data_IF_910409853102
#
_entry.id   IF_910409853102
#
_cell.length_a   1.000
_cell.length_b   1.000
_cell.length_c   1.000
_cell.angle_alpha   90.00
_cell.angle_beta   90.00
_cell.angle_gamma   90.00
#
_symmetry.space_group_name_H-M   'P 1'
#
loop_
_entity.id
_entity.type
_entity.pdbx_description
1 polymer ?
#
# COMPACT_ATOMS: atom_id res chain seq x y z
N UNK A 1 14.73 -52.58 18.47
CA UNK A 1 15.09 -52.78 17.16
C UNK A 1 15.85 -51.74 17.66
N UNK A 2 17.12 -51.97 16.55
CA UNK A 2 18.43 -51.12 17.21
C UNK A 2 17.85 -49.50 16.01
N UNK A 3 18.56 -48.43 17.14
CA UNK A 3 19.49 -47.32 16.60
C UNK A 3 20.11 -47.14 15.53
N UNK A 4 19.97 -46.26 14.74
CA UNK A 4 21.01 -45.21 14.12
C UNK A 4 20.65 -43.86 13.89
N UNK A 5 21.60 -43.16 15.10
CA UNK A 5 21.55 -41.78 15.10
C UNK A 5 22.81 -41.42 13.80
N UNK A 6 22.88 -40.71 12.71
CA UNK A 6 23.70 -40.10 12.00
C UNK A 6 24.09 -38.55 12.77
N UNK A 7 25.25 -38.33 13.43
CA UNK A 7 25.93 -36.98 13.40
C UNK A 7 26.37 -36.51 12.25
N UNK A 8 26.53 -35.76 12.15
CA UNK A 8 27.42 -34.78 11.42
C UNK A 8 28.06 -33.27 12.07
N UNK A 9 29.48 -33.80 12.60
CA UNK A 9 29.82 -32.87 13.33
C UNK A 9 31.06 -32.17 11.88
N UNK A 10 31.38 -30.36 12.50
CA UNK A 10 31.28 -29.37 11.69
C UNK A 10 33.18 -29.60 11.32
N UNK A 11 33.22 -28.78 10.61
CA UNK A 11 34.93 -28.01 11.32
C UNK A 11 34.34 -26.36 11.58
N UNK A 12 35.19 -26.29 13.30
CA UNK A 12 35.58 -25.30 13.78
C UNK A 12 36.68 -24.68 12.95
N UNK A 13 36.50 -23.11 12.80
CA UNK A 13 37.77 -22.33 12.54
C UNK A 13 37.88 -21.37 13.26
N UNK A 14 39.37 -20.91 13.95
CA UNK A 14 39.39 -20.26 15.21
C UNK A 14 39.03 -18.28 14.93
N UNK A 15 39.20 -18.41 16.31
CA UNK A 15 39.32 -16.80 16.76
C UNK A 15 41.09 -16.10 16.55
N UNK A 16 40.09 -15.03 15.87
CA UNK A 16 40.99 -13.36 16.39
C UNK A 16 40.29 -12.85 16.96
N UNK A 17 40.68 -12.24 17.75
CA UNK A 17 40.06 -10.55 18.03
C UNK A 17 41.02 -9.23 17.74
N UNK A 18 40.83 -8.42 17.37
CA UNK A 18 41.48 -7.11 17.74
C UNK A 18 40.68 -6.11 18.49
N UNK A 19 41.02 -5.96 19.87
CA UNK A 19 41.14 -4.67 20.83
C UNK A 19 42.18 -3.41 20.56
N UNK A 20 41.40 -2.26 20.97
CA UNK A 20 42.50 -1.49 20.77
C UNK A 20 42.55 -0.24 19.67
N UNK A 21 42.38 0.89 19.89
CA UNK A 21 42.53 1.57 21.10
C UNK A 21 41.81 3.25 21.21
N UNK A 22 41.56 3.76 22.30
CA UNK A 22 41.18 5.24 22.54
C UNK A 22 42.34 5.65 22.27
N UNK A 23 42.45 7.39 22.25
CA UNK A 23 42.55 8.44 22.61
C UNK A 23 42.54 9.76 21.71
N UNK A 24 42.33 10.73 22.97
CA UNK A 24 42.71 12.70 22.53
C UNK A 24 42.63 13.43 21.47
N UNK A 25 41.81 14.45 21.22
CA UNK A 25 41.57 14.98 21.53
C UNK A 25 41.31 16.71 21.37
N UNK A 26 40.21 17.50 22.13
CA UNK A 26 40.31 19.22 21.33
C UNK A 26 39.47 19.62 20.78
N UNK A 27 38.46 20.14 21.67
CA UNK A 27 38.33 21.42 20.95
C UNK A 27 39.23 22.95 20.55
N UNK A 28 38.91 23.61 19.66
CA UNK A 28 38.50 24.96 20.18
C UNK A 28 37.70 25.73 19.09
N UNK A 29 36.94 26.63 19.98
CA UNK A 29 35.69 27.36 19.76
C UNK A 29 35.96 28.63 18.74
N UNK A 30 35.57 28.97 17.83
CA UNK A 30 35.69 30.45 17.19
C UNK A 30 34.29 30.51 16.19
N UNK A 31 33.63 31.65 16.33
CA UNK A 31 32.79 31.68 14.99
C UNK A 31 31.09 31.64 15.25
N UNK A 32 30.82 33.20 15.82
CA UNK A 32 29.50 33.96 15.82
C UNK A 32 29.10 34.04 14.52
N UNK A 33 28.45 33.85 13.57
CA UNK A 33 27.62 34.78 13.06
C UNK A 33 26.49 34.94 12.97
N UNK A 34 26.21 36.02 13.69
CA UNK A 34 24.38 36.44 13.58
C UNK A 34 24.28 36.90 12.55
N UNK A 35 23.90 36.45 11.21
CA UNK A 35 23.35 36.96 10.12
C UNK A 35 21.76 37.36 10.00
N UNK A 36 21.17 38.63 10.59
CA UNK A 36 19.69 38.79 10.57
C UNK A 36 19.22 39.11 9.27
N UNK A 37 19.05 38.17 8.33
CA UNK A 37 17.89 38.54 6.97
C UNK A 37 16.56 38.59 6.97
N UNK A 38 16.20 39.89 7.45
CA UNK A 38 14.60 39.70 7.62
C UNK A 38 14.50 40.04 6.30
N UNK A 39 13.74 39.62 4.93
CA UNK A 39 13.24 39.33 4.13
C UNK A 39 11.78 39.78 3.86
N UNK A 40 11.23 40.76 4.18
CA UNK A 40 9.39 41.44 4.27
C UNK A 40 9.56 41.02 2.87
N UNK A 41 8.77 39.96 2.34
CA UNK A 41 7.64 39.95 1.32
C UNK A 41 6.70 40.54 1.49
N UNK A 42 6.13 41.56 1.43
CA UNK A 42 4.77 42.24 1.15
C UNK A 42 4.34 41.39 -0.05
N UNK A 43 3.39 40.90 -0.04
CA UNK A 43 2.57 40.33 -1.13
C UNK A 43 0.88 40.89 -0.29
N UNK A 44 0.61 42.13 -1.52
CA UNK A 44 -0.78 42.73 -1.47
C UNK A 44 -1.98 41.34 -1.92
N UNK A 45 -2.55 41.53 -1.24
CA UNK A 45 -3.57 40.33 -1.88
C UNK A 45 -5.30 41.72 -2.06
N UNK A 46 -5.31 41.57 -3.49
CA UNK A 46 -6.75 42.42 -4.37
C UNK A 46 -7.43 42.71 -3.42
N UNK A 47 -8.97 43.38 -2.85
CA UNK A 47 -9.49 43.60 -2.39
C UNK A 47 -10.89 43.22 -3.52
N UNK A 48 -11.55 42.02 -3.11
CA UNK A 48 -12.68 41.83 -4.12
C UNK A 48 -14.01 42.60 -3.43
N UNK A 49 -14.13 43.78 -4.80
CA UNK A 49 -15.48 44.14 -3.98
C UNK A 49 -16.86 43.84 -3.61
N UNK A 50 -17.89 43.76 -3.21
CA UNK A 50 -19.16 43.87 -2.83
C UNK A 50 -19.78 44.16 -4.20
N UNK A 51 -20.24 43.40 -4.81
CA UNK A 51 -21.86 44.20 -6.09
C UNK A 51 -22.81 43.41 -5.34
N UNK A 52 -24.19 43.76 -5.63
CA UNK A 52 -25.61 43.10 -4.72
C UNK A 52 -26.12 42.11 -5.26
N UNK A 53 -27.07 42.12 -4.26
CA UNK A 53 -27.69 40.54 -4.31
C UNK A 53 -29.16 41.15 -4.74
N UNK A 54 -29.65 41.36 -6.08
CA UNK A 54 -31.14 41.67 -6.48
C UNK A 54 -31.56 41.46 -7.64
N UNK A 55 -32.38 40.40 -7.99
CA UNK A 55 -32.91 39.84 -9.25
C UNK A 55 -32.89 38.51 -9.42
N UNK A 56 -33.18 37.65 -9.32
CA UNK A 56 -34.99 37.41 -10.36
C UNK A 56 -35.06 36.03 -9.38
N UNK A 57 -35.86 36.13 -8.03
CA UNK A 57 -37.44 34.81 -8.17
C UNK A 57 -37.89 35.14 -9.31
N UNK A 58 -38.24 34.13 -10.06
CA UNK A 58 -39.01 33.51 -11.16
C UNK A 58 -38.81 33.05 -12.04
N UNK A 59 -37.89 32.16 -11.90
CA UNK A 59 -37.83 30.34 -12.69
C UNK A 59 -37.60 29.47 -12.08
N UNK A 60 -38.04 29.19 -11.17
CA UNK A 60 -37.94 27.54 -10.48
C UNK A 60 -39.28 27.13 -10.60
N UNK A 61 -40.35 27.42 -11.13
CA UNK A 61 -41.79 26.37 -11.05
C UNK A 61 -42.06 26.01 -12.37
N UNK A 62 -41.40 26.00 -13.73
CA UNK A 62 -41.87 24.97 -14.81
C UNK A 62 -40.81 24.55 -15.69
N UNK A 63 -39.22 23.96 -14.73
CA UNK A 63 -38.61 23.01 -15.24
C UNK A 63 -38.34 21.62 -14.89
N UNK A 64 -39.34 21.20 -13.35
CA UNK A 64 -39.32 20.61 -12.94
C UNK A 64 -40.30 19.76 -13.43
N UNK A 65 -41.52 19.41 -14.32
CA UNK A 65 -42.39 18.64 -14.45
C UNK A 65 -42.11 18.11 -15.80
N UNK A 66 -40.95 18.68 -16.48
CA UNK A 66 -40.29 17.77 -17.97
C UNK A 66 -39.39 16.80 -17.57
N UNK A 67 -38.86 16.26 -16.31
CA UNK A 67 -38.20 15.33 -15.96
C UNK A 67 -38.19 14.55 -15.75
N UNK A 68 -39.96 14.07 -15.24
CA UNK A 68 -40.34 12.56 -14.81
C UNK A 68 -40.65 11.51 -15.69
N UNK A 69 -40.49 11.75 -16.80
CA UNK A 69 -41.13 10.80 -18.15
C UNK A 69 -39.68 10.34 -18.88
N UNK A 70 -38.38 10.57 -18.72
CA UNK A 70 -37.22 10.04 -18.84
C UNK A 70 -36.38 9.18 -17.80
N UNK A 71 -36.49 8.83 -16.97
CA UNK A 71 -36.01 8.87 -16.03
C UNK A 71 -35.49 6.76 -15.91
N UNK A 72 -36.28 6.37 -16.80
CA UNK A 72 -35.91 5.24 -16.37
C UNK A 72 -34.47 4.47 -17.88
N UNK A 73 -34.55 4.87 -18.18
CA UNK A 73 -33.51 4.50 -19.67
C UNK A 73 -32.31 5.13 -18.93
N UNK A 74 -31.87 6.29 -18.23
CA UNK A 74 -30.67 6.78 -17.59
C UNK A 74 -30.16 6.03 -16.50
N UNK A 75 -30.87 5.64 -15.29
CA UNK A 75 -30.81 4.52 -14.48
C UNK A 75 -30.05 3.67 -14.70
N UNK A 76 -30.73 2.69 -15.72
CA UNK A 76 -29.94 1.13 -16.33
C UNK A 76 -28.70 1.52 -16.99
N UNK A 77 -28.22 2.61 -17.68
CA UNK A 77 -26.72 2.94 -18.72
C UNK A 77 -25.69 3.47 -16.99
N UNK A 78 -26.30 4.02 -16.42
CA UNK A 78 -25.52 4.51 -15.23
C UNK A 78 -25.04 3.51 -14.19
N UNK A 79 -25.77 2.22 -13.92
CA UNK A 79 -24.85 0.94 -13.32
C UNK A 79 -23.58 0.68 -13.99
N UNK A 80 -23.32 0.88 -15.34
CA UNK A 80 -22.25 0.41 -16.44
C UNK A 80 -21.05 1.49 -16.16
N UNK A 81 -20.93 2.24 -15.83
CA UNK A 81 -20.41 3.64 -15.65
C UNK A 81 -19.13 3.44 -14.30
N UNK A 82 -19.84 2.37 -13.12
CA UNK A 82 -19.08 2.35 -11.78
C UNK A 82 -17.68 1.05 -12.36
N UNK A 83 -16.71 1.56 -11.59
CA UNK A 83 -15.59 0.43 -11.67
C UNK A 83 -15.72 0.05 -10.38
N UNK A 84 -17.35 -0.60 -10.26
CA UNK A 84 -17.24 -1.48 -8.66
C UNK A 84 -16.99 -2.86 -9.09
N UNK A 85 -16.74 -3.40 -8.01
CA UNK A 85 -17.03 -4.85 -8.14
C UNK A 85 -18.47 -5.33 -8.37
N UNK A 86 -18.55 -6.11 -9.48
CA UNK A 86 -20.30 -6.46 -9.48
C UNK A 86 -20.38 -7.41 -8.37
N UNK A 87 -21.48 -6.66 -7.48
CA UNK A 87 -22.19 -7.21 -6.39
C UNK A 87 -22.07 -7.18 -5.30
N UNK A 88 -20.59 -5.98 -5.16
CA UNK A 88 -20.00 -5.33 -3.99
C UNK A 88 -21.33 -3.73 -3.58
N UNK A 89 -21.03 -3.95 -2.41
CA UNK A 89 -22.04 -2.36 -2.01
C UNK A 89 -20.79 -1.45 -2.17
N UNK A 90 -19.54 -1.44 -2.60
CA UNK A 90 -19.10 -0.32 -2.65
C UNK A 90 -17.32 -1.30 -2.74
N UNK A 91 -16.57 -0.47 -3.62
CA UNK A 91 -15.22 -0.64 -3.73
C UNK A 91 -14.45 -0.56 -2.36
N UNK A 92 -14.79 0.39 -1.15
CA UNK A 92 -14.63 0.46 -0.34
C UNK A 92 -15.11 -0.79 1.08
N UNK A 93 -16.12 -1.07 0.50
CA UNK A 93 -16.49 -1.78 1.15
C UNK A 93 -15.77 -3.67 1.08
N UNK A 94 -15.49 -3.41 -0.27
CA UNK A 94 -15.01 -4.95 -0.89
C UNK A 94 -13.28 -5.19 -0.09
N UNK A 95 -12.79 -3.51 0.06
CA UNK A 95 -11.49 -3.80 0.54
C UNK A 95 -11.70 -3.99 1.75
N UNK A 96 -12.37 -3.47 3.01
CA UNK A 96 -12.81 -4.00 3.89
C UNK A 96 -12.65 -5.45 4.65
N UNK A 97 -13.77 -5.66 3.72
CA UNK A 97 -13.99 -7.37 4.08
C UNK A 97 -12.67 -7.85 3.29
N UNK A 98 -11.71 -7.45 2.41
CA UNK A 98 -10.53 -8.70 2.04
C UNK A 98 -9.83 -8.37 3.18
N UNK A 99 -9.79 -7.18 3.93
CA UNK A 99 -8.71 -6.72 4.48
C UNK A 99 -9.10 -7.70 6.28
N UNK A 100 -10.47 -7.64 6.19
CA UNK A 100 -11.11 -8.65 7.46
C UNK A 100 -11.20 -10.13 6.84
N UNK A 101 -10.40 -10.57 5.53
CA UNK A 101 -10.46 -12.13 5.27
C UNK A 101 -8.81 -12.30 5.55
N UNK A 102 -8.16 -11.44 5.56
CA UNK A 102 -6.58 -11.86 5.49
C UNK A 102 -6.14 -11.64 7.02
N UNK A 103 -7.11 -10.31 7.58
CA UNK A 103 -6.61 -10.77 9.12
C UNK A 103 -6.84 -12.14 9.60
N UNK A 104 -7.96 -13.21 9.33
CA UNK A 104 -8.57 -13.90 10.04
C UNK A 104 -7.39 -15.06 9.55
N UNK A 105 -7.06 -14.62 8.14
CA UNK A 105 -5.90 -15.96 7.77
C UNK A 105 -4.61 -16.17 8.62
N UNK A 106 -4.24 -14.53 8.90
CA UNK A 106 -3.10 -14.62 9.69
C UNK A 106 -3.61 -14.95 11.08
N UNK A 107 -4.55 -14.77 12.01
CA UNK A 107 -4.97 -14.94 12.92
C UNK A 107 -5.08 -16.85 13.27
N UNK A 108 -5.82 -17.64 12.32
CA UNK A 108 -5.70 -18.81 12.45
C UNK A 108 -3.99 -19.50 12.05
N UNK A 109 -3.10 -18.76 12.02
CA UNK A 109 -1.57 -19.06 11.75
C UNK A 109 -0.92 -18.83 13.41
N UNK A 110 -1.76 -18.20 14.13
CA UNK A 110 -1.51 -17.43 15.58
C UNK A 110 -1.05 -16.18 15.29
N UNK A 111 -0.88 -15.28 14.33
CA UNK A 111 -0.61 -14.15 14.19
C UNK A 111 -1.78 -13.05 14.54
N UNK A 112 -2.13 -12.34 15.66
CA UNK A 112 -2.77 -11.22 15.70
C UNK A 112 -2.66 -9.81 15.05
N UNK A 113 -3.25 -9.49 13.95
CA UNK A 113 -2.65 -8.09 13.39
C UNK A 113 -3.90 -7.54 13.70
N UNK A 114 -3.56 -6.24 14.00
CA UNK A 114 -4.38 -5.04 13.90
C UNK A 114 -5.03 -4.24 12.90
N UNK A 115 -5.90 -3.69 12.90
CA UNK A 115 -5.85 -2.89 11.36
C UNK A 115 -5.45 -1.09 11.80
N UNK A 116 -4.67 -0.69 10.55
CA UNK A 116 -3.95 1.07 10.82
C UNK A 116 -2.89 0.83 11.46
N UNK A 117 -1.97 -0.19 11.04
CA UNK A 117 -1.12 0.46 11.88
C UNK A 117 -0.10 1.12 11.18
N UNK A 118 0.50 2.81 12.50
CA UNK A 118 1.16 3.50 12.06
C UNK A 118 2.43 3.15 12.07
N UNK A 119 3.36 3.36 11.19
CA UNK A 119 4.55 3.13 11.28
C UNK A 119 5.56 4.40 10.46
N UNK A 120 6.40 4.72 11.42
CA UNK A 120 7.09 5.89 10.73
C UNK A 120 8.11 5.64 9.29
N UNK A 121 8.00 6.22 8.22
CA UNK A 121 8.61 5.61 6.95
C UNK A 121 8.32 7.00 6.22
N UNK A 122 9.81 7.43 5.33
CA UNK A 122 10.19 8.56 5.14
C UNK A 122 11.77 8.23 4.28
N UNK A 123 12.37 9.62 4.24
CA UNK A 123 13.92 9.76 3.26
C UNK A 123 14.41 10.21 4.56
N UNK A 124 15.48 9.44 4.92
CA UNK A 124 16.84 9.95 5.92
C UNK A 124 16.08 10.57 7.23
N UNK A 125 16.04 12.03 7.29
CA UNK A 125 15.37 12.56 8.56
C UNK A 125 14.33 13.23 8.50
N UNK A 126 13.66 13.09 7.01
CA UNK A 126 12.15 13.57 7.07
C UNK A 126 11.30 11.95 6.88
N UNK A 127 10.64 11.99 8.18
CA UNK A 127 9.69 10.93 8.25
C UNK A 127 8.21 11.22 8.74
N UNK A 128 7.48 10.36 7.76
CA UNK A 128 5.79 10.80 8.88
C UNK A 128 5.10 9.25 9.03
N UNK A 129 4.04 9.15 9.88
CA UNK A 129 3.26 8.29 10.04
C UNK A 129 2.56 7.59 8.54
N UNK A 130 2.55 6.62 7.99
CA UNK A 130 2.26 5.96 7.14
C UNK A 130 1.29 4.96 7.68
N UNK A 131 0.19 4.33 7.38
CA UNK A 131 -0.61 3.72 8.39
C UNK A 131 -0.68 2.56 7.39
N UNK A 132 -0.30 1.12 7.05
CA UNK A 132 -0.65 -0.23 6.98
C UNK A 132 -1.35 -0.69 7.08
N UNK A 133 -2.31 -1.36 6.09
CA UNK A 133 -3.63 -1.64 6.22
C UNK A 133 -4.03 -2.81 7.19
N UNK A 134 -2.76 -3.51 7.54
CA UNK A 134 -2.61 -4.55 8.77
C UNK A 134 -1.28 -4.60 9.39
N UNK A 135 -1.29 -4.84 10.41
CA UNK A 135 0.65 -5.22 11.17
C UNK A 135 0.23 -5.49 12.57
N UNK A 136 1.69 -5.97 12.99
CA UNK A 136 1.51 -6.01 14.31
C UNK A 136 2.95 -5.31 15.16
N UNK A 137 3.25 -4.82 15.97
CA UNK A 137 4.58 -4.18 16.48
C UNK A 137 5.68 -4.59 17.01
N UNK A 138 4.98 -5.58 17.89
CA UNK A 138 5.59 -6.77 18.83
C UNK A 138 6.21 -8.10 17.82
N UNK A 139 5.34 -8.39 16.89
CA UNK A 139 6.00 -9.38 15.75
C UNK A 139 6.56 -8.86 14.38
N UNK A 140 7.14 -7.30 14.77
CA UNK A 140 7.48 -6.53 13.23
C UNK A 140 7.09 -7.06 12.54
N UNK A 141 5.47 -6.99 11.98
CA UNK A 141 4.82 -7.72 10.55
C UNK A 141 4.49 -6.07 9.85
N UNK A 142 3.93 -5.79 8.58
CA UNK A 142 3.40 -5.04 8.19
C UNK A 142 2.61 -5.79 7.11
N UNK A 143 1.54 -5.43 6.75
CA UNK A 143 0.31 -5.62 5.98
C UNK A 143 -0.10 -4.27 4.90
N UNK A 144 -0.01 -4.46 3.36
CA UNK A 144 -1.04 -4.21 2.40
C UNK A 144 -1.89 -5.44 2.06
N UNK A 145 -3.10 -4.64 1.86
CA UNK A 145 -4.03 -5.51 1.32
C UNK A 145 -4.55 -5.02 0.26
N UNK A 146 -4.75 -5.80 -0.99
CA UNK A 146 -5.31 -5.18 -2.13
C UNK A 146 -6.05 -6.42 -3.09
N UNK A 147 -7.17 -6.56 -2.90
CA UNK A 147 -8.70 -6.72 -3.63
C UNK A 147 -8.71 -6.64 -5.13
N UNK A 148 -7.84 -6.12 -6.00
CA UNK A 148 -8.38 -5.54 -7.24
C UNK A 148 -7.56 -7.07 -8.10
N UNK A 149 -9.03 -7.07 -8.88
CA UNK A 149 -8.97 -7.57 -10.30
C UNK A 149 -8.68 -6.99 -11.66
N UNK A 150 -8.52 -8.30 -12.27
CA UNK A 150 -7.93 -7.78 -13.96
C UNK A 150 -9.55 -6.84 -14.01
N UNK A 151 -9.44 -6.15 -15.71
CA UNK A 151 -10.76 -5.60 -16.03
C UNK A 151 -11.52 -6.95 -16.68
N UNK A 152 -12.59 -6.74 -16.72
CA UNK A 152 -13.68 -7.74 -17.25
C UNK A 152 -13.51 -7.99 -18.72
N UNK A 153 -12.82 -7.29 -19.56
CA UNK A 153 -12.12 -7.38 -21.07
C UNK A 153 -10.84 -7.85 -21.31
N UNK A 154 -10.31 -8.21 -19.90
CA UNK A 154 -8.90 -8.96 -19.74
C UNK A 154 -8.18 -8.20 -20.19
N UNK A 155 -8.06 -6.65 -20.35
CA UNK A 155 -7.12 -5.70 -20.10
C UNK A 155 -6.18 -5.66 -18.89
N UNK A 156 -5.11 -4.98 -19.08
CA UNK A 156 -4.18 -4.73 -17.93
C UNK A 156 -4.78 -3.55 -17.02
N UNK A 157 -5.02 -3.68 -15.32
CA UNK A 157 -5.60 -2.59 -14.46
C UNK A 157 -4.32 -1.92 -14.37
N UNK A 158 -4.33 -1.19 -15.98
CA UNK A 158 -3.00 0.35 -15.63
C UNK A 158 -2.92 0.54 -13.75
N UNK A 159 -3.94 1.67 -14.08
CA UNK A 159 -4.39 2.45 -12.20
C UNK A 159 -4.19 1.55 -11.26
N UNK A 160 -4.65 0.26 -10.99
CA UNK A 160 -4.80 -0.90 -10.47
C UNK A 160 -3.15 -1.18 -9.73
N UNK A 161 -2.42 -1.39 -11.26
CA UNK A 161 -0.76 -1.75 -10.65
C UNK A 161 -0.11 -0.20 -9.93
N UNK A 162 -0.40 0.98 -10.61
CA UNK A 162 0.24 1.95 -10.12
C UNK A 162 0.29 2.13 -8.68
N UNK A 163 -0.80 1.89 -8.03
CA UNK A 163 -1.38 1.33 -6.41
C UNK A 163 -0.13 0.54 -6.06
N UNK A 164 -0.18 -0.63 -6.97
CA UNK A 164 0.95 -1.24 -6.07
C UNK A 164 2.64 -0.98 -6.26
N UNK A 165 2.94 -0.77 -7.20
CA UNK A 165 3.94 0.23 -7.17
C UNK A 165 4.25 1.16 -6.07
N UNK A 166 3.46 2.17 -5.48
CA UNK A 166 3.12 3.11 -4.58
C UNK A 166 3.18 2.10 -3.42
N UNK A 167 2.67 1.18 -3.07
CA UNK A 167 3.23 0.37 -1.73
C UNK A 167 4.28 -0.17 -1.65
N UNK A 168 4.77 -0.63 -2.58
CA UNK A 168 6.41 -1.13 -2.44
C UNK A 168 7.19 -0.12 -2.80
N UNK A 169 6.98 1.12 -2.93
CA UNK A 169 7.80 2.40 -1.97
C UNK A 169 7.37 2.79 -0.75
N UNK A 170 6.11 2.66 -0.02
CA UNK A 170 6.04 2.55 1.60
C UNK A 170 7.20 1.20 1.98
N UNK A 171 6.73 0.25 1.64
CA UNK A 171 8.03 -0.80 2.01
C UNK A 171 9.42 -0.85 2.03
N UNK A 172 9.73 -0.21 1.58
CA UNK A 172 11.04 0.35 1.05
C UNK A 172 11.68 1.63 1.82
N UNK A 173 10.43 2.42 2.40
CA UNK A 173 10.66 3.25 3.50
C UNK A 173 10.55 2.97 4.27
N UNK A 174 10.22 1.40 5.25
CA UNK A 174 9.39 1.06 6.11
C UNK A 174 10.81 0.94 6.84
N UNK A 175 10.84 0.99 7.92
CA UNK A 175 12.07 0.05 9.08
C UNK A 175 12.16 -1.31 8.57
N UNK A 176 13.86 -1.88 8.65
CA UNK A 176 14.30 -3.04 7.71
C UNK A 176 13.54 -4.07 8.41
N UNK A 177 13.76 -3.88 10.02
CA UNK A 177 13.42 -5.18 11.04
C UNK A 177 11.88 -5.52 11.06
N UNK A 178 10.66 -5.02 10.02
CA UNK A 178 9.75 -5.03 9.87
C UNK A 178 9.40 -6.32 8.57
N UNK A 179 9.12 -7.81 8.95
CA UNK A 179 8.88 -8.26 7.81
C UNK A 179 7.41 -7.68 7.14
N UNK A 180 7.65 -7.75 5.96
CA UNK A 180 6.70 -6.65 4.87
C UNK A 180 6.33 -7.80 3.72
N UNK A 181 4.88 -7.71 3.95
CA UNK A 181 3.35 -8.73 3.25
C UNK A 181 2.80 -7.65 2.07
N UNK A 182 2.91 -8.19 0.91
CA UNK A 182 2.10 -8.25 0.09
C UNK A 182 0.73 -8.85 -0.32
N UNK A 183 -0.53 -8.13 0.12
CA UNK A 183 -1.44 -9.32 0.67
C UNK A 183 -2.42 -9.41 -0.06
N UNK A 184 -2.41 -10.26 -1.43
CA UNK A 184 -3.29 -9.49 -2.95
C UNK A 184 -4.49 -10.64 -3.25
N UNK A 185 -5.60 -10.51 -3.89
CA UNK A 185 -6.42 -11.64 -4.24
C UNK A 185 -6.18 -12.07 -5.48
N UNK A 186 -6.30 -13.37 -5.48
CA UNK A 186 -5.77 -14.56 -6.46
C UNK A 186 -6.88 -14.04 -7.61
N UNK A 187 -6.40 -13.63 -8.51
CA UNK A 187 -7.36 -13.13 -9.90
C UNK A 187 -6.95 -13.61 -11.15
N UNK A 188 -7.54 -14.29 -11.98
CA UNK A 188 -6.98 -15.19 -12.86
C UNK A 188 -7.25 -14.58 -14.31
N UNK A 189 -6.37 -13.91 -15.14
CA UNK A 189 -6.84 -13.99 -16.49
C UNK A 189 -7.12 -15.08 -17.57
N UNK A 190 -8.38 -15.50 -17.94
CA UNK A 190 -8.67 -17.12 -18.53
C UNK A 190 -7.96 -16.55 -19.99
N UNK A 191 -7.93 -15.13 -20.61
CA UNK A 191 -7.46 -15.20 -21.66
C UNK A 191 -5.61 -15.36 -21.73
N UNK A 192 -4.70 -14.79 -20.35
CA UNK A 192 -3.27 -14.84 -20.06
C UNK A 192 -3.00 -15.77 -19.89
N UNK A 193 -4.14 -16.97 -18.99
CA UNK A 193 -3.34 -18.07 -18.30
C UNK A 193 -2.73 -17.65 -16.71
N UNK A 194 -2.67 -16.61 -16.51
CA UNK A 194 -2.33 -16.18 -15.12
C UNK A 194 -2.83 -15.26 -14.21
N UNK A 195 -2.21 -15.11 -12.76
CA UNK A 195 -2.89 -14.41 -12.53
C UNK A 195 -2.28 -12.99 -12.23
N UNK A 196 -3.10 -12.25 -11.64
CA UNK A 196 -2.53 -10.57 -11.61
C UNK A 196 -1.53 -10.25 -10.88
N UNK A 197 -1.39 -11.22 -9.86
CA UNK A 197 -0.03 -11.05 -9.19
C UNK A 197 1.17 -11.41 -10.03
N UNK A 198 1.47 -12.93 -10.60
CA UNK A 198 2.32 -13.54 -10.92
C UNK A 198 2.51 -12.10 -12.36
N UNK A 199 1.10 -11.41 -12.98
CA UNK A 199 1.38 -10.40 -14.14
C UNK A 199 2.36 -9.32 -13.64
N UNK A 200 2.36 -8.92 -12.24
CA UNK A 200 2.95 -8.11 -11.37
C UNK A 200 4.22 -8.65 -11.55
N UNK A 201 4.80 -9.53 -10.28
CA UNK A 201 6.14 -9.80 -10.09
C UNK A 201 7.23 -10.32 -11.95
N UNK A 202 5.73 -10.77 -13.07
CA UNK A 202 6.96 -10.65 -14.29
C UNK A 202 7.38 -9.47 -14.71
N UNK A 203 6.67 -8.60 -14.54
CA UNK A 203 6.06 -7.13 -15.35
C UNK A 203 7.75 -5.65 -14.26
N UNK A 204 6.87 -5.85 -13.18
CA UNK A 204 6.95 -4.96 -12.18
C UNK A 204 8.32 -5.22 -11.27
N UNK A 205 8.67 -6.86 -10.88
CA UNK A 205 9.90 -7.11 -10.05
C UNK A 205 10.92 -6.40 -9.61
N UNK A 206 11.42 -5.34 -10.48
CA UNK A 206 12.48 -4.17 -10.53
C UNK A 206 11.71 -3.05 -9.45
N UNK A 207 10.82 -3.05 -9.52
CA UNK A 207 10.27 -2.27 -8.14
C UNK A 207 9.74 -2.80 -7.19
N UNK A 208 9.96 -4.34 -6.76
CA UNK A 208 9.88 -5.38 -5.69
C UNK A 208 10.86 -4.84 -4.59
N UNK A 209 10.85 -4.37 -3.09
CA UNK A 209 12.05 -4.81 -2.26
C UNK A 209 12.08 -6.53 -2.15
N UNK A 210 13.61 -6.53 -1.74
CA UNK A 210 14.21 -8.17 -1.86
C UNK A 210 13.38 -8.75 -0.76
N UNK A 211 12.80 -7.92 0.38
CA UNK A 211 12.27 -8.20 1.65
C UNK A 211 10.62 -8.48 1.70
N UNK A 212 10.21 -8.01 1.06
CA UNK A 212 8.61 -7.55 0.76
C UNK A 212 8.08 -9.13 0.07
N UNK A 213 7.05 -10.01 0.89
CA UNK A 213 6.34 -11.08 0.69
C UNK A 213 5.28 -10.81 -0.11
N UNK A 214 5.29 -11.83 -1.39
CA UNK A 214 3.86 -11.54 -2.12
C UNK A 214 2.89 -12.90 -1.57
N UNK A 215 1.64 -12.74 -0.78
CA UNK A 215 0.35 -13.71 -0.56
C UNK A 215 -0.34 -13.75 -1.46
N UNK A 216 -0.79 -14.57 -2.29
CA UNK A 216 -1.39 -14.70 -3.29
C UNK A 216 -3.32 -15.64 -2.49
N UNK A 217 -3.80 -14.89 -2.10
CA UNK A 217 -5.13 -15.10 -1.77
C UNK A 217 -6.25 -15.70 -2.17
N UNK A 218 -7.02 -16.63 -2.56
CA UNK A 218 -7.95 -17.39 -2.67
C UNK A 218 -9.36 -17.46 -1.52
N UNK A 219 -10.09 -16.68 -2.61
CA UNK A 219 -11.18 -16.33 -1.66
C UNK A 219 -12.33 -17.40 -1.74
N UNK A 220 -12.12 -18.72 -2.28
CA UNK A 220 -12.84 -19.84 -2.28
C UNK A 220 -12.60 -20.60 -1.36
N UNK A 221 -11.23 -21.04 -1.50
CA UNK A 221 -10.16 -21.91 -0.48
C UNK A 221 -9.64 -21.58 1.02
N UNK A 222 -10.26 -19.96 1.06
CA UNK A 222 -9.95 -19.31 2.12
C UNK A 222 -8.64 -19.44 2.82
N UNK A 223 -7.40 -19.86 1.47
CA UNK A 223 -6.00 -19.75 2.20
C UNK A 223 -5.24 -18.81 0.74
N UNK A 224 -3.91 -18.67 1.41
CA UNK A 224 -3.12 -18.22 0.28
C UNK A 224 -1.92 -18.80 0.71
N UNK A 225 -1.02 -18.66 -0.72
CA UNK A 225 0.03 -19.17 -1.20
C UNK A 225 0.50 -17.55 -1.26
N UNK A 226 2.42 -18.06 -0.88
CA UNK A 226 3.45 -17.00 -0.95
C UNK A 226 3.74 -17.39 -2.23
N UNK A 227 4.26 -16.71 -3.31
CA UNK A 227 4.53 -16.43 -4.69
C UNK A 227 5.59 -15.45 -4.69
N UNK A 228 6.59 -15.82 -5.77
CA UNK A 228 7.82 -15.55 -6.03
C UNK A 228 8.08 -15.12 -7.64
N UNK A 229 8.13 -13.96 -8.21
CA UNK A 229 8.90 -13.86 -9.50
C UNK A 229 9.93 -15.17 -9.56
N UNK A 230 9.25 -15.90 -10.86
CA UNK A 230 9.63 -16.82 -11.46
C UNK A 230 11.34 -16.29 -11.71
N UNK A 231 12.45 -17.20 -11.55
CA UNK A 231 13.84 -16.99 -11.98
C UNK A 231 13.79 -16.69 -12.93
N UNK A 232 14.61 -15.80 -13.97
CA UNK A 232 14.12 -15.67 -15.57
C UNK A 232 15.52 -16.64 -15.79
N UNK A 233 15.49 -17.80 -16.73
CA UNK A 233 16.43 -18.54 -17.28
C UNK A 233 17.46 -17.76 -18.15
#
# INVERSE_FOLDING_TARGET
MRELRKQYAGPSFLHSAYSGLSHVGGVPHVGRYRSVFRVAIVSAQPRQRRIGKHATRKRCRLQNAAQRKHGGLVDEMNLKMTHQRVGSISNAHAGRDFETAARSFFANQGIDLRSNLKVMVGISAAKKNHAFDLGCDERKILVECKSHRWTSTANIPAAKLTVWNEAMYYFSLAPMDYRKVMFVLRDECPKRRLTLAAYYLRTYAHLVPPDVEFWEYDETAHTALCIRAAARD
#
